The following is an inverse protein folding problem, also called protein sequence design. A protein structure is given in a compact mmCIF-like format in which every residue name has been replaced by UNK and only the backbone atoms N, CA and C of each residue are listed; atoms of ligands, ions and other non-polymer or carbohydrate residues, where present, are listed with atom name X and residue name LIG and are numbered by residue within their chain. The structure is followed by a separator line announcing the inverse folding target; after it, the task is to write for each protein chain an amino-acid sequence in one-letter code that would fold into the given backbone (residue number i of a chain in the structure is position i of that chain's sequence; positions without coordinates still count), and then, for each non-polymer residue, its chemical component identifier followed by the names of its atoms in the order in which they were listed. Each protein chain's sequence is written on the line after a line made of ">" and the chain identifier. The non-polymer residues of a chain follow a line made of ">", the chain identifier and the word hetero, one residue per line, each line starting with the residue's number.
data_IF_099444013977
#
_entry.id   IF_099444013977
#
_cell.length_a   1.000
_cell.length_b   1.000
_cell.length_c   1.000
_cell.angle_alpha   90.00
_cell.angle_beta   90.00
_cell.angle_gamma   90.00
#
_symmetry.space_group_name_H-M   'P 1'
#
loop_
_entity.id
_entity.type
_entity.pdbx_description
1 polymer ?
#
# COMPACT_ATOMS: atom_id res chain seq x y z
N UNK A 1 -31.84 22.62 -23.92
CA UNK A 1 -30.60 22.95 -23.00
C UNK A 1 -30.06 21.87 -22.53
N UNK A 2 -29.31 20.80 -22.68
CA UNK A 2 -28.74 19.88 -22.23
C UNK A 2 -28.20 20.34 -20.44
N UNK A 3 -29.00 19.51 -19.60
CA UNK A 3 -28.30 20.26 -18.64
C UNK A 3 -26.74 19.89 -17.92
N UNK A 4 -26.17 20.56 -17.00
CA UNK A 4 -24.89 19.85 -16.68
C UNK A 4 -24.98 18.54 -16.22
N UNK A 5 -26.27 18.09 -15.49
CA UNK A 5 -25.65 16.82 -15.00
C UNK A 5 -25.74 16.02 -16.01
N UNK A 6 -26.45 15.91 -17.43
CA UNK A 6 -26.16 15.15 -18.17
C UNK A 6 -25.17 15.31 -19.52
N UNK A 7 -24.28 16.39 -19.12
CA UNK A 7 -22.80 16.66 -19.50
C UNK A 7 -21.60 15.61 -18.48
N UNK A 8 -22.05 15.17 -17.89
CA UNK A 8 -21.31 14.54 -17.01
C UNK A 8 -21.78 13.00 -16.35
N UNK A 9 -22.59 12.38 -16.91
CA UNK A 9 -22.72 11.00 -16.96
C UNK A 9 -21.59 10.10 -17.00
N UNK A 10 -21.37 9.42 -15.83
CA UNK A 10 -20.09 8.92 -15.76
C UNK A 10 -20.95 7.25 -16.19
N UNK A 11 -20.76 7.12 -17.69
CA UNK A 11 -21.24 5.75 -18.35
C UNK A 11 -20.24 4.80 -17.83
N UNK A 12 -20.74 3.91 -17.11
CA UNK A 12 -19.90 3.00 -16.75
C UNK A 12 -19.43 1.89 -18.29
N UNK A 13 -18.62 2.53 -19.03
CA UNK A 13 -18.41 1.37 -20.10
C UNK A 13 -17.38 0.52 -20.26
N UNK A 14 -17.05 -0.77 -20.26
CA UNK A 14 -16.04 -1.56 -20.37
C UNK A 14 -14.67 -0.92 -20.51
N UNK A 15 -14.93 -0.05 -21.35
CA UNK A 15 -12.86 0.82 -22.11
C UNK A 15 -13.27 2.12 -21.08
N UNK A 16 -13.63 2.63 -20.21
CA UNK A 16 -13.19 3.81 -19.66
C UNK A 16 -12.40 3.15 -18.45
N UNK A 17 -12.19 2.17 -18.17
CA UNK A 17 -11.14 1.67 -16.95
C UNK A 17 -9.87 1.66 -17.95
N UNK A 18 -9.75 1.43 -19.27
CA UNK A 18 -8.56 1.31 -20.11
C UNK A 18 -8.24 2.92 -20.89
N UNK A 19 -9.09 4.29 -20.67
CA UNK A 19 -8.83 5.46 -21.50
C UNK A 19 -8.76 6.07 -20.28
N UNK A 20 -9.57 6.35 -19.30
CA UNK A 20 -9.60 6.97 -18.34
C UNK A 20 -8.91 7.18 -17.29
N UNK A 21 -7.62 8.38 -16.85
CA UNK A 21 -6.78 7.94 -16.22
C UNK A 21 -6.88 8.28 -14.90
N UNK A 22 -8.38 9.13 -14.34
CA UNK A 22 -8.73 9.09 -13.21
C UNK A 22 -9.49 7.78 -12.63
N UNK A 23 -9.73 7.07 -13.53
CA UNK A 23 -10.37 5.52 -12.87
C UNK A 23 -9.25 4.70 -12.57
N UNK A 24 -8.03 5.43 -12.68
CA UNK A 24 -6.84 3.92 -11.97
C UNK A 24 -6.84 4.07 -10.27
N UNK A 25 -6.64 2.81 -10.24
CA UNK A 25 -6.26 3.08 -9.04
C UNK A 25 -4.43 2.60 -9.13
N UNK A 26 -4.37 2.25 -9.53
CA UNK A 26 -2.30 2.18 -10.44
C UNK A 26 -2.18 2.29 -11.66
N UNK A 27 -1.01 3.30 -11.52
CA UNK A 27 -0.77 3.38 -12.92
C UNK A 27 -0.77 2.12 -13.99
N UNK A 28 -1.24 2.16 -14.81
CA UNK A 28 -0.93 1.24 -16.41
C UNK A 28 0.51 0.28 -16.31
N UNK A 29 1.74 1.36 -16.24
CA UNK A 29 2.62 1.51 -16.48
C UNK A 29 3.74 0.36 -15.52
N UNK A 30 2.91 0.44 -14.26
CA UNK A 30 3.93 -0.17 -12.82
C UNK A 30 3.49 -1.73 -13.09
N UNK A 31 4.32 -2.17 -12.86
CA UNK A 31 4.07 -3.92 -12.90
C UNK A 31 3.83 -4.15 -11.04
N UNK A 32 3.08 -4.77 -10.74
CA UNK A 32 2.62 -5.21 -9.49
C UNK A 32 2.56 -6.60 -9.40
N UNK A 33 3.24 -7.49 -8.51
CA UNK A 33 3.06 -9.12 -8.14
C UNK A 33 2.03 -8.89 -8.04
N UNK A 34 1.18 -10.10 -8.45
CA UNK A 34 0.02 -10.70 -8.48
C UNK A 34 -0.20 -11.34 -7.26
N UNK A 35 0.47 -11.53 -6.35
CA UNK A 35 0.63 -11.82 -4.49
C UNK A 35 1.49 -10.39 -4.25
N UNK A 36 1.44 -9.19 -3.72
CA UNK A 36 2.60 -8.57 -3.22
C UNK A 36 2.60 -9.10 -1.37
N UNK A 37 3.77 -8.69 -0.82
CA UNK A 37 4.53 -9.27 0.57
C UNK A 37 5.38 -8.61 1.02
N UNK A 38 5.28 -8.77 1.94
CA UNK A 38 6.35 -7.31 2.66
C UNK A 38 7.77 -8.25 2.72
N UNK A 39 8.52 -8.28 3.57
CA UNK A 39 9.91 -8.34 3.53
C UNK A 39 10.24 -8.67 4.92
N UNK A 40 10.37 -10.22 5.67
CA UNK A 40 10.65 -10.21 7.23
C UNK A 40 12.08 -9.29 7.54
N UNK A 41 13.22 -8.88 6.69
CA UNK A 41 14.52 -8.48 7.19
C UNK A 41 14.17 -7.06 6.74
N UNK A 42 13.46 -6.21 6.29
CA UNK A 42 13.20 -4.71 5.99
C UNK A 42 13.69 -4.47 5.01
N UNK A 43 13.09 -4.03 4.38
CA UNK A 43 13.48 -3.11 2.87
C UNK A 43 13.05 -1.78 3.19
N UNK A 44 13.26 -0.95 3.32
CA UNK A 44 13.17 0.49 3.06
C UNK A 44 12.65 1.02 2.04
N UNK A 45 11.09 1.10 2.20
CA UNK A 45 10.49 1.39 0.82
C UNK A 45 9.47 0.71 0.07
N UNK A 46 8.67 1.20 -0.56
CA UNK A 46 7.88 -0.08 -1.05
C UNK A 46 7.02 -0.46 -0.38
N UNK A 47 6.71 -1.75 -0.65
CA UNK A 47 5.59 -2.51 -0.20
C UNK A 47 5.82 -2.69 1.48
N UNK A 48 6.85 -2.55 2.22
CA UNK A 48 7.08 -2.23 3.87
C UNK A 48 6.25 -1.12 4.56
N UNK A 49 6.06 -0.22 3.53
CA UNK A 49 5.03 0.80 4.41
C UNK A 49 3.39 -0.08 3.87
N UNK A 50 2.52 0.45 4.53
CA UNK A 50 1.58 0.10 4.53
C UNK A 50 0.59 1.21 3.99
N UNK A 51 -0.13 0.51 2.54
CA UNK A 51 -0.89 1.44 1.69
C UNK A 51 -2.23 1.71 2.02
N UNK A 52 -2.47 2.79 2.41
CA UNK A 52 -4.02 3.14 2.51
C UNK A 52 -4.96 2.20 1.45
N UNK A 53 -6.21 1.80 2.23
CA UNK A 53 -7.27 0.44 1.51
C UNK A 53 -8.20 1.04 0.33
N UNK A 54 -8.58 2.24 0.49
CA UNK A 54 -9.26 3.48 -0.27
C UNK A 54 -8.02 3.77 -1.55
N UNK A 55 -9.06 4.76 -2.50
CA UNK A 55 -8.32 4.56 -4.15
C UNK A 55 -7.18 5.60 -3.65
N UNK A 56 -6.17 5.14 -4.06
CA UNK A 56 -4.53 5.67 -3.67
C UNK A 56 -4.70 7.26 -4.42
N UNK A 57 -5.71 7.20 -5.76
CA UNK A 57 -5.55 8.64 -6.78
C UNK A 57 -6.34 9.62 -5.90
N UNK A 58 -7.52 9.62 -5.18
CA UNK A 58 -8.65 10.04 -4.79
C UNK A 58 -7.90 10.72 -3.20
N UNK A 59 -6.87 9.60 -2.38
CA UNK A 59 -5.97 10.46 -0.95
C UNK A 59 -4.70 11.58 -1.60
N UNK A 60 -4.03 10.92 -2.67
CA UNK A 60 -3.67 12.03 -3.29
C UNK A 60 -3.62 13.06 -3.74
N UNK A 61 -4.63 13.07 -4.28
CA UNK A 61 -5.97 14.32 -4.72
C UNK A 61 -6.32 15.40 -2.85
N UNK A 62 -6.68 14.57 -2.31
CA UNK A 62 -6.97 15.20 -1.37
C UNK A 62 -5.81 15.39 -0.30
N UNK A 63 -4.58 15.44 -0.77
CA UNK A 63 -3.55 15.61 0.35
C UNK A 63 -2.83 16.71 -0.29
N UNK A 64 -2.52 16.68 -2.12
CA UNK A 64 -2.49 17.89 -2.81
C UNK A 64 -3.56 18.90 -2.83
N UNK A 65 -4.98 18.80 -2.24
CA UNK A 65 -5.78 20.02 -1.95
C UNK A 65 -6.41 20.07 -3.34
N UNK A 66 -6.29 19.39 -4.51
CA UNK A 66 -6.73 19.59 -5.72
C UNK A 66 -8.42 19.73 -5.31
N UNK A 67 -8.88 18.23 -4.99
CA UNK A 67 -10.19 18.01 -4.50
C UNK A 67 -11.21 18.86 -4.03
N UNK A 68 -10.70 19.84 -3.39
CA UNK A 68 -11.04 21.26 -2.47
C UNK A 68 -11.65 22.41 -3.10
N UNK A 69 -12.94 23.05 -3.26
CA UNK A 69 -13.40 24.10 -4.07
C UNK A 69 -12.04 25.43 -3.16
N UNK A 70 -11.56 26.22 -4.46
CA UNK A 70 -10.71 27.46 -4.39
C UNK A 70 -11.56 28.29 -3.73
N UNK A 71 -12.29 28.88 -2.28
CA UNK A 71 -12.54 29.64 -1.94
C UNK A 71 -12.16 30.04 -0.40
N UNK A 72 -12.18 31.34 -0.47
CA UNK A 72 -11.94 32.08 1.03
C UNK A 72 -12.72 31.84 2.40
N UNK A 73 -14.00 30.56 1.99
CA UNK A 73 -14.03 30.16 3.61
C UNK A 73 -13.24 29.44 4.21
N UNK A 74 -13.09 29.48 5.51
CA UNK A 74 -12.03 28.62 5.95
C UNK A 74 -12.53 27.60 6.50
N UNK A 75 -14.08 27.53 6.46
CA UNK A 75 -14.57 25.91 6.85
C UNK A 75 -15.03 25.32 5.66
N UNK A 76 -14.04 25.59 4.53
CA UNK A 76 -14.23 25.13 3.12
C UNK A 76 -12.48 24.47 2.45
N UNK A 77 -11.31 25.21 3.65
CA UNK A 77 -10.65 25.03 3.43
C UNK A 77 -10.52 23.27 3.98
N UNK A 78 -9.11 22.64 3.71
CA UNK A 78 -8.57 21.61 4.32
C UNK A 78 -8.83 21.57 5.03
N UNK A 79 -9.42 20.75 5.95
CA UNK A 79 -9.80 20.32 7.57
C UNK A 79 -9.36 18.84 7.77
N UNK A 80 -8.54 19.12 8.42
CA UNK A 80 -7.72 17.87 9.21
C UNK A 80 -8.90 17.07 9.66
N UNK A 81 -8.84 15.51 9.25
CA UNK A 81 -9.61 14.74 10.73
C UNK A 81 -9.91 14.87 11.63
N UNK A 82 -11.35 15.25 12.27
CA UNK A 82 -11.12 15.69 13.81
C UNK A 82 -10.91 14.38 14.82
N UNK A 83 -11.23 13.29 14.04
CA UNK A 83 -10.34 12.03 15.56
C UNK A 83 -9.29 12.24 14.83
N UNK A 84 -8.16 11.40 15.52
CA UNK A 84 -6.79 11.12 14.96
C UNK A 84 -6.28 9.52 14.93
N UNK A 85 -7.61 9.08 14.99
CA UNK A 85 -7.78 7.43 14.57
C UNK A 85 -8.88 7.39 13.67
N UNK A 86 -9.39 8.31 12.97
CA UNK A 86 -10.27 8.54 12.00
C UNK A 86 -9.81 7.31 10.68
N UNK A 87 -9.92 6.15 10.24
CA UNK A 87 -9.99 5.89 9.24
C UNK A 87 -10.61 6.06 7.93
N UNK A 88 -11.25 7.09 8.33
CA UNK A 88 -12.07 7.59 6.62
C UNK A 88 -11.80 8.87 6.78
N UNK A 89 -11.47 9.77 5.47
CA UNK A 89 -11.79 11.03 5.48
C UNK A 89 -13.15 11.28 4.25
N UNK A 90 -13.86 11.80 5.23
CA UNK A 90 -15.19 12.46 4.58
C UNK A 90 -15.33 13.80 4.01
N UNK A 91 -15.65 14.31 2.70
CA UNK A 91 -15.52 15.49 2.09
C UNK A 91 -16.51 15.53 1.84
N UNK A 92 -17.49 16.25 1.86
CA UNK A 92 -18.72 16.97 1.62
C UNK A 92 -18.79 18.36 0.60
N UNK A 93 -19.08 18.09 -0.86
CA UNK A 93 -19.08 19.18 -1.35
C UNK A 93 -19.98 19.33 -2.30
N UNK A 94 -20.37 20.67 -2.39
CA UNK A 94 -21.98 20.72 -3.39
C UNK A 94 -21.53 20.12 -4.81
N UNK A 95 -20.57 19.64 -5.38
CA UNK A 95 -20.13 19.19 -5.99
C UNK A 95 -20.18 17.47 -5.99
N UNK A 96 -19.10 17.77 -5.13
CA UNK A 96 -18.93 15.40 -4.89
C UNK A 96 -18.93 15.36 -3.49
N UNK A 97 -19.49 14.51 -3.03
CA UNK A 97 -19.34 13.69 -2.21
C UNK A 97 -18.11 12.70 -2.00
N UNK A 98 -16.82 13.02 -1.41
CA UNK A 98 -16.03 11.63 -1.43
C UNK A 98 -15.81 11.53 -0.01
N UNK A 99 -15.99 9.96 -0.62
CA UNK A 99 -15.60 9.18 1.05
C UNK A 99 -14.04 8.12 0.92
N UNK A 100 -13.21 8.38 1.21
CA UNK A 100 -11.70 7.88 1.41
C UNK A 100 -11.00 7.06 2.55
N UNK A 101 -11.38 6.09 2.39
CA UNK A 101 -10.76 5.07 3.07
C UNK A 101 -9.11 5.01 3.83
N UNK A 102 -8.98 5.37 4.60
CA UNK A 102 -7.55 5.59 5.09
C UNK A 102 -6.88 4.72 6.11
N UNK A 103 -7.32 3.48 6.24
CA UNK A 103 -6.96 2.41 6.94
C UNK A 103 -5.76 1.85 6.54
N UNK A 104 -5.10 1.81 7.00
CA UNK A 104 -3.70 0.93 6.88
C UNK A 104 -3.77 -0.47 6.83
N UNK A 105 -3.51 -1.05 4.92
CA UNK A 105 -3.47 -2.45 4.65
C UNK A 105 -2.21 -3.12 4.61
N UNK A 106 -2.15 -3.72 5.63
CA UNK A 106 -0.89 -4.67 5.86
C UNK A 106 -0.55 -5.52 5.01
N UNK A 107 0.60 -5.92 3.76
CA UNK A 107 0.59 -7.00 3.23
C UNK A 107 1.25 -8.04 4.08
N UNK A 108 0.77 -9.52 4.19
CA UNK A 108 1.76 -10.35 5.06
C UNK A 108 3.63 -10.38 4.75
N UNK A 109 3.72 -11.18 5.91
CA UNK A 109 5.21 -11.06 5.81
C UNK A 109 5.94 -11.97 5.06
N UNK A 110 7.03 -12.38 4.40
CA UNK A 110 7.59 -13.46 3.52
C UNK A 110 9.05 -13.17 4.16
N UNK A 111 9.70 -14.78 4.54
CA UNK A 111 11.43 -14.63 4.54
C UNK A 111 11.65 -15.00 3.29
N UNK A 112 12.53 -13.97 3.28
CA UNK A 112 13.51 -14.11 1.44
C UNK A 112 14.49 -15.29 1.78
N UNK A 113 14.71 -16.44 0.79
CA UNK A 113 15.38 -17.42 0.99
C UNK A 113 16.22 -17.60 1.85
N UNK A 114 15.94 -18.85 2.74
CA UNK A 114 16.76 -19.63 3.94
C UNK A 114 18.16 -19.51 3.66
N UNK A 115 18.88 -18.91 4.51
CA UNK A 115 20.33 -18.87 4.55
C UNK A 115 20.36 -20.51 4.73
N UNK A 116 21.21 -21.11 3.46
CA UNK A 116 21.95 -22.53 3.45
C UNK A 116 22.67 -22.64 4.98
N UNK A 117 22.17 -23.81 5.95
CA UNK A 117 22.58 -23.97 7.27
C UNK A 117 24.27 -24.32 6.92
N UNK A 118 25.24 -23.47 7.85
CA UNK A 118 26.40 -23.80 7.74
C UNK A 118 26.35 -25.26 8.52
N UNK A 119 27.07 -26.14 7.36
CA UNK A 119 27.90 -27.68 7.87
C UNK A 119 28.74 -27.11 9.02
N UNK A 120 27.91 -28.34 9.71
CA UNK A 120 28.71 -28.68 11.44
C UNK A 120 30.09 -29.53 11.00
N UNK A 121 30.50 -28.69 11.65
CA UNK A 121 32.49 -29.82 12.08
C UNK A 121 32.13 -31.16 12.31
N UNK A 122 33.29 -31.84 11.58
CA UNK A 122 32.83 -33.42 11.59
C UNK A 122 33.54 -33.36 13.10
N UNK A 123 32.34 -34.73 13.89
CA UNK A 123 32.93 -35.07 15.31
C UNK A 123 34.78 -35.17 15.75
N UNK A 124 34.56 -34.48 16.23
CA UNK A 124 36.72 -34.53 16.93
C UNK A 124 36.51 -36.40 17.11
N UNK A 125 37.44 -36.78 16.01
CA UNK A 125 38.01 -38.13 16.80
C UNK A 125 39.13 -38.04 17.65
N UNK A 126 38.81 -37.96 18.85
CA UNK A 126 40.13 -38.75 20.00
C UNK A 126 40.52 -40.28 19.50
N UNK A 127 41.47 -40.26 18.66
CA UNK A 127 42.44 -41.07 18.53
C UNK A 127 43.43 -41.03 19.76
N UNK A 128 43.26 -41.45 21.11
CA UNK A 128 43.87 -41.58 22.32
C UNK A 128 44.80 -42.83 21.15
N UNK A 129 46.14 -42.89 21.49
CA UNK A 129 46.56 -44.24 21.52
C UNK A 129 46.77 -44.84 22.59
N UNK A 130 45.63 -45.76 22.91
CA UNK A 130 45.92 -47.15 24.16
C UNK A 130 46.84 -47.47 24.34
N UNK A 131 47.99 -47.51 25.45
CA UNK A 131 49.30 -48.30 25.66
C UNK A 131 48.21 -49.50 25.31
N UNK A 132 48.51 -50.91 24.86
CA UNK A 132 48.06 -52.03 24.78
C UNK A 132 49.06 -52.75 26.03
N UNK A 133 48.64 -52.27 27.06
CA UNK A 133 48.54 -53.96 28.28
C UNK A 133 50.02 -53.01 28.88
N UNK A 134 49.93 -53.43 30.17
CA UNK A 134 50.64 -53.73 31.45
C UNK A 134 49.53 -54.54 32.30
N UNK A 135 49.58 -55.45 31.90
CA UNK A 135 49.01 -56.98 32.82
C UNK A 135 50.41 -57.25 33.94
#
# INVERSE_FOLDING_TARGET
>A
MASIAEAFTTEKHPWENKENPQKYTYLASEYISPKPQRHMLGLIGGNEVSVAEGNLVDLESDLKGINIPNTFAPWRQYQAPTDPNAKEITRNNTKITLKIDTAPQHLPAYQMWAYPGMPTPAPIRNEVCRNPEKY
#
